data_IF_996255343818
#
_entry.id   IF_996255343818
#
_cell.length_a   1.000
_cell.length_b   1.000
_cell.length_c   1.000
_cell.angle_alpha   90.00
_cell.angle_beta   90.00
_cell.angle_gamma   90.00
#
_symmetry.space_group_name_H-M   'P 1'
#
loop_
_entity.id
_entity.type
_entity.pdbx_description
1 polymer ?
#
# COMPACT_ATOMS: atom_id res chain seq x y z
N UNK A 1 5.99 19.25 22.25
CA UNK A 1 6.04 17.87 22.56
C UNK A 1 5.96 16.74 22.08
N UNK A 2 6.25 15.60 22.73
CA UNK A 2 6.66 14.46 21.73
C UNK A 2 5.58 14.42 20.82
N UNK A 3 5.44 14.27 19.68
CA UNK A 3 3.90 13.24 18.70
C UNK A 3 3.36 13.23 19.43
N UNK A 4 2.13 12.54 19.25
CA UNK A 4 0.73 11.62 19.65
C UNK A 4 1.32 10.52 19.44
N UNK A 5 1.62 9.53 19.56
CA UNK A 5 2.36 8.31 19.61
C UNK A 5 0.83 7.37 19.90
N UNK A 6 0.80 6.66 19.24
CA UNK A 6 -0.63 5.40 19.32
C UNK A 6 0.26 5.01 20.56
N UNK A 7 -1.16 4.27 21.37
CA UNK A 7 -0.82 4.03 22.65
C UNK A 7 -0.22 2.37 21.80
N UNK A 8 0.20 1.57 22.85
CA UNK A 8 0.77 0.39 22.58
C UNK A 8 -0.30 -0.59 22.32
N UNK A 9 -0.51 -1.30 21.63
CA UNK A 9 -2.03 -1.85 21.25
C UNK A 9 -3.29 -1.49 20.74
N UNK A 10 -3.05 -0.41 20.45
CA UNK A 10 -4.23 -0.03 19.74
C UNK A 10 -4.08 0.46 17.90
N UNK A 11 -2.41 -0.37 17.61
CA UNK A 11 -2.66 -0.60 16.49
C UNK A 11 -2.03 -1.91 16.08
N UNK A 12 -2.80 -2.53 14.84
CA UNK A 12 -2.23 -3.83 14.41
C UNK A 12 -2.30 -4.08 12.89
N UNK A 13 -1.81 -5.14 12.49
CA UNK A 13 -2.19 -5.76 11.13
C UNK A 13 -1.82 -7.21 11.19
N UNK A 14 -2.64 -8.02 10.11
CA UNK A 14 -2.25 -8.88 9.46
C UNK A 14 -3.15 -9.36 8.67
N UNK A 15 -2.15 -9.95 7.80
CA UNK A 15 -2.24 -10.86 6.92
C UNK A 15 -1.88 -12.40 6.59
N UNK A 16 -2.51 -13.14 5.95
CA UNK A 16 -2.59 -14.53 5.67
C UNK A 16 -2.45 -14.77 4.44
N UNK A 17 -2.00 -15.72 3.65
CA UNK A 17 -1.81 -16.53 2.63
C UNK A 17 -2.98 -17.32 2.83
N UNK A 18 -3.84 -17.40 1.86
CA UNK A 18 -5.04 -18.84 1.77
C UNK A 18 -4.59 -19.80 1.30
N UNK A 19 -5.64 -20.79 1.44
CA UNK A 19 -5.41 -22.22 0.50
C UNK A 19 -5.95 -21.92 -0.78
N UNK A 20 -5.56 -23.21 -1.49
CA UNK A 20 -6.02 -23.75 -2.97
C UNK A 20 -6.11 -24.91 -3.19
N UNK A 21 -7.07 -25.34 -3.89
CA UNK A 21 -7.28 -27.03 -4.70
C UNK A 21 -6.41 -26.61 -5.53
N UNK A 22 -5.62 -27.93 -5.99
CA UNK A 22 -5.05 -27.57 -7.37
C UNK A 22 -5.59 -28.70 -7.99
N UNK A 23 -5.73 -28.64 -9.59
CA UNK A 23 -6.25 -29.58 -10.49
C UNK A 23 -6.18 -31.15 -10.13
N UNK A 24 -5.20 -31.72 -9.04
CA UNK A 24 -5.01 -32.87 -8.62
C UNK A 24 -5.75 -33.12 -7.37
N UNK A 25 -6.20 -32.48 -6.77
CA UNK A 25 -6.93 -32.61 -5.52
C UNK A 25 -6.44 -32.00 -4.79
N UNK A 26 -4.83 -31.59 -4.33
CA UNK A 26 -4.10 -30.97 -3.45
C UNK A 26 -4.20 -30.03 -2.94
N UNK A 27 -4.28 -29.91 -1.75
CA UNK A 27 -4.60 -28.46 -0.96
C UNK A 27 -2.96 -27.50 -0.92
N UNK A 28 -2.40 -26.98 -1.16
CA UNK A 28 -1.65 -26.09 -1.92
C UNK A 28 -1.64 -24.61 -0.96
N UNK A 29 -0.58 -24.04 -0.44
CA UNK A 29 -0.74 -22.77 0.09
C UNK A 29 -0.59 -21.47 -1.20
N UNK A 30 -1.34 -20.66 -1.34
CA UNK A 30 -1.61 -19.23 -2.31
C UNK A 30 -0.57 -18.78 -1.96
N UNK A 31 0.11 -18.03 -2.78
CA UNK A 31 1.07 -17.14 -2.55
C UNK A 31 0.02 -15.69 -1.88
N UNK A 32 0.48 -14.98 -1.17
CA UNK A 32 0.31 -13.75 -0.23
C UNK A 32 0.06 -12.87 -0.93
N UNK A 33 -0.84 -12.22 -1.78
CA UNK A 33 -0.55 -11.19 -2.85
C UNK A 33 -0.93 -9.57 -2.23
N UNK A 34 -1.18 -9.61 -0.81
CA UNK A 34 -1.73 -8.46 -0.08
C UNK A 34 -0.28 -7.95 0.31
N UNK A 35 -0.43 -6.63 0.70
CA UNK A 35 0.38 -5.65 1.47
C UNK A 35 -0.28 -4.96 2.52
N UNK A 36 0.11 -4.29 3.76
CA UNK A 36 -0.33 -3.08 4.82
C UNK A 36 0.62 -2.32 4.94
N UNK A 37 -0.21 -1.16 4.99
CA UNK A 37 0.76 -0.05 5.62
C UNK A 37 0.43 0.49 6.59
N UNK A 38 1.09 0.80 7.73
CA UNK A 38 0.85 1.87 8.75
C UNK A 38 2.26 2.97 8.55
N UNK A 39 2.30 3.85 7.98
CA UNK A 39 3.18 5.29 8.39
C UNK A 39 2.70 6.41 9.28
N UNK A 40 3.98 5.96 10.50
CA UNK A 40 4.13 7.38 11.19
C UNK A 40 4.92 7.55 11.91
N UNK A 41 5.60 8.95 11.97
CA UNK A 41 4.59 10.53 11.21
C UNK A 41 4.98 10.16 10.26
N UNK A 42 4.04 10.44 8.89
CA UNK A 42 3.72 10.80 7.85
C UNK A 42 3.80 12.27 7.22
N UNK A 43 4.24 12.47 6.11
CA UNK A 43 4.24 13.84 5.22
C UNK A 43 5.43 14.38 6.01
N UNK A 44 6.04 14.15 6.62
CA UNK A 44 7.28 15.24 7.50
C UNK A 44 6.39 16.08 8.72
N UNK A 45 4.96 15.23 9.15
CA UNK A 45 4.37 15.84 10.13
C UNK A 45 4.35 15.26 11.51
N UNK A 46 4.68 15.39 12.45
CA UNK A 46 4.46 14.49 13.35
C UNK A 46 2.74 13.80 13.86
N UNK A 47 1.97 14.40 13.18
CA UNK A 47 0.39 13.94 13.83
C UNK A 47 0.13 13.04 12.42
N UNK A 48 0.39 13.20 11.23
CA UNK A 48 -0.16 12.60 10.13
C UNK A 48 0.20 10.78 9.96
N UNK A 49 -0.66 10.09 9.96
CA UNK A 49 -0.46 8.67 9.51
C UNK A 49 -1.26 8.11 7.76
N UNK A 50 -0.50 7.30 7.65
CA UNK A 50 -1.19 6.35 6.36
C UNK A 50 -1.23 5.55 6.98
N UNK A 51 -2.58 4.75 6.51
CA UNK A 51 -2.83 3.88 6.57
C UNK A 51 -3.02 2.91 5.46
N UNK A 52 -2.87 1.91 4.88
CA UNK A 52 -3.32 1.47 3.31
C UNK A 52 -3.08 -0.28 3.37
N UNK A 53 -4.51 -0.54 2.36
CA UNK A 53 -4.08 -1.60 2.41
C UNK A 53 -4.80 -1.94 1.04
N UNK A 54 -3.35 -3.17 0.00
CA UNK A 54 -3.32 -3.58 -1.01
C UNK A 54 -3.30 -4.87 -1.68
N UNK A 55 -4.75 -5.43 -2.01
CA UNK A 55 -4.98 -6.46 -2.52
C UNK A 55 -4.44 -6.90 -3.96
N UNK A 56 -3.18 -7.34 -4.00
CA UNK A 56 -2.49 -7.77 -5.20
C UNK A 56 -3.61 -9.31 -5.98
N UNK A 57 -3.70 -9.21 -6.75
CA UNK A 57 -4.17 -9.93 -7.99
C UNK A 57 -2.98 -10.22 -9.18
N UNK A 58 -3.96 -11.57 -10.01
CA UNK A 58 -3.07 -12.49 -11.34
C UNK A 58 -1.19 -12.13 -11.07
N UNK A 59 -0.65 -12.13 -12.18
CA UNK A 59 0.94 -12.48 -12.23
C UNK A 59 1.69 -11.45 -11.67
N UNK A 60 2.38 -11.71 -10.30
CA UNK A 60 3.28 -10.84 -9.97
C UNK A 60 2.37 -9.60 -9.21
N UNK A 61 1.10 -10.10 -8.80
CA UNK A 61 0.13 -8.94 -7.53
C UNK A 61 0.78 -8.66 -6.50
N UNK A 62 1.39 -9.70 -5.64
CA UNK A 62 2.26 -9.38 -4.42
C UNK A 62 3.41 -7.98 -4.95
N UNK A 63 3.93 -8.33 -5.90
CA UNK A 63 4.64 -7.29 -6.04
C UNK A 63 4.63 -6.11 -6.71
N UNK A 64 3.23 -5.91 -7.54
CA UNK A 64 2.91 -4.20 -7.65
C UNK A 64 2.14 -4.01 -6.32
N UNK A 65 1.27 -4.56 -5.69
CA UNK A 65 1.15 -4.54 -4.35
C UNK A 65 2.02 -3.79 -3.05
N UNK A 66 3.30 -4.46 -3.42
CA UNK A 66 4.63 -4.24 -2.48
C UNK A 66 4.73 -2.82 -3.27
N UNK A 67 4.98 -2.84 -4.78
CA UNK A 67 5.62 -1.77 -4.95
C UNK A 67 4.63 -0.56 -4.56
N UNK A 68 3.25 -0.56 -4.77
CA UNK A 68 2.50 0.60 -4.47
C UNK A 68 2.35 0.99 -3.40
N UNK A 69 2.64 -0.05 -2.17
CA UNK A 69 2.79 0.19 -0.66
C UNK A 69 3.74 1.08 -0.36
N UNK A 70 4.95 1.30 -1.06
CA UNK A 70 6.03 1.92 -0.93
C UNK A 70 6.01 3.18 -1.31
N UNK A 71 5.73 3.32 -2.67
CA UNK A 71 5.42 4.67 -3.39
C UNK A 71 4.32 5.68 -2.60
N UNK A 72 3.24 5.04 -2.33
CA UNK A 72 2.31 6.04 -1.57
C UNK A 72 2.96 7.10 -0.63
N UNK A 73 2.98 6.82 0.37
CA UNK A 73 3.94 7.08 1.39
C UNK A 73 5.26 8.44 1.18
N UNK A 74 5.59 7.07 0.08
CA UNK A 74 6.98 8.30 -0.51
C UNK A 74 6.35 9.42 -1.55
N UNK A 75 5.87 9.46 -2.28
CA UNK A 75 5.09 10.17 -3.02
C UNK A 75 4.37 11.36 -2.46
N UNK A 76 3.92 10.84 -1.28
CA UNK A 76 3.16 12.28 -0.63
C UNK A 76 3.72 12.62 0.18
N UNK A 77 4.54 12.52 0.56
CA UNK A 77 6.05 13.00 1.40
C UNK A 77 6.22 14.11 0.61
N UNK A 78 6.54 13.61 -0.76
CA UNK A 78 7.21 15.10 -1.82
C UNK A 78 6.24 15.39 -2.69
N UNK A 79 5.09 15.36 -2.52
CA UNK A 79 3.65 15.92 -3.07
C UNK A 79 3.67 17.72 -2.64
N UNK A 80 3.76 18.39 -3.21
CA UNK A 80 3.44 19.92 -2.67
C UNK A 80 2.41 20.26 -2.26
N UNK A 81 1.18 19.27 -2.52
CA UNK A 81 -0.07 20.09 -2.07
C UNK A 81 -0.22 19.06 -0.78
N UNK A 82 0.49 17.98 -0.49
CA UNK A 82 -0.07 16.88 0.61
C UNK A 82 -0.60 17.46 2.41
N UNK A 83 -0.03 18.48 2.33
CA UNK A 83 -0.64 19.45 3.33
C UNK A 83 -1.62 20.17 3.11
N UNK A 84 -1.89 20.27 2.49
CA UNK A 84 -3.13 21.56 2.04
C UNK A 84 -4.26 20.89 1.48
N UNK A 85 -3.48 20.45 0.30
CA UNK A 85 -4.94 19.76 -0.59
C UNK A 85 -4.71 17.78 -0.70
N UNK A 86 -4.76 17.34 0.42
CA UNK A 86 -4.16 15.96 0.14
C UNK A 86 -5.25 15.18 -0.24
N UNK A 87 -6.76 15.42 -0.40
CA UNK A 87 -7.43 14.48 -1.36
C UNK A 87 -6.90 14.36 -3.08
N UNK A 88 -6.52 15.83 -3.64
CA UNK A 88 -5.80 16.19 -4.65
C UNK A 88 -4.32 14.96 -4.96
N UNK A 89 -3.99 15.54 -3.58
CA UNK A 89 -2.50 14.88 -4.05
C UNK A 89 -2.60 13.51 -3.71
N UNK A 90 -3.53 12.93 -3.01
CA UNK A 90 -3.78 10.91 -3.37
C UNK A 90 -4.08 10.70 -4.45
N UNK A 91 -4.92 11.63 -5.19
CA UNK A 91 -5.31 11.36 -6.69
C UNK A 91 -4.28 11.24 -7.54
N UNK A 92 -3.30 12.37 -7.55
CA UNK A 92 -2.07 12.61 -8.52
C UNK A 92 -1.40 11.68 -8.40
N UNK A 93 -1.05 10.98 -6.99
CA UNK A 93 0.04 9.92 -6.33
C UNK A 93 -0.53 8.69 -6.79
N UNK A 94 -1.74 8.30 -6.95
CA UNK A 94 -2.20 6.83 -7.83
C UNK A 94 -1.68 7.36 -9.12
N UNK A 95 -2.21 7.96 -9.74
CA UNK A 95 -1.87 8.02 -10.94
C UNK A 95 -0.42 7.84 -11.92
N UNK A 96 -0.19 8.94 -10.61
CA UNK A 96 1.55 8.85 -11.12
C UNK A 96 2.05 7.39 -10.99
N UNK A 97 1.81 6.56 -9.44
CA UNK A 97 2.35 5.52 -9.77
C UNK A 97 2.12 4.38 -10.30
N UNK A 98 0.94 4.30 -10.79
CA UNK A 98 0.34 3.48 -12.14
C UNK A 98 1.17 3.50 -13.36
N UNK A 99 1.47 5.11 -13.68
CA UNK A 99 2.22 5.57 -14.94
C UNK A 99 3.92 4.98 -14.22
N UNK A 100 4.33 4.71 -13.44
CA UNK A 100 5.16 4.76 -12.97
C UNK A 100 5.69 3.36 -13.15
N UNK A 101 4.93 2.72 -13.03
CA UNK A 101 5.00 0.71 -12.66
C UNK A 101 5.53 0.02 -13.73
N UNK A 102 5.37 0.70 -15.17
CA UNK A 102 6.14 -0.55 -16.03
C UNK A 102 7.86 0.03 -16.19
N UNK A 103 8.06 1.26 -15.54
CA UNK A 103 9.99 1.65 -15.34
C UNK A 103 10.03 0.63 -14.16
N UNK A 104 9.20 0.08 -13.10
CA UNK A 104 9.82 -0.44 -12.32
C UNK A 104 10.47 -1.92 -12.46
N UNK A 105 10.30 -2.53 -13.19
CA UNK A 105 11.11 -3.68 -14.09
C UNK A 105 9.97 -4.85 -13.61
N UNK A 106 8.75 -4.77 -12.74
CA UNK A 106 7.68 -5.50 -12.57
C UNK A 106 6.79 -5.90 -13.73
N UNK A 107 7.28 -6.77 -13.81
CA UNK A 107 5.85 -7.29 -14.94
C UNK A 107 4.59 -7.53 -15.12
N UNK A 108 3.52 -6.27 -14.74
CA UNK A 108 2.20 -5.82 -14.00
C UNK A 108 1.09 -6.18 -15.24
N UNK A 109 1.39 -7.25 -16.76
CA UNK A 109 0.72 -7.01 -17.72
C UNK A 109 -0.20 -7.73 -17.81
N UNK A 110 -0.33 -8.95 -16.50
CA UNK A 110 -1.26 -9.69 -16.46
C UNK A 110 -1.65 -9.81 -14.56
N UNK A 111 -1.29 -8.82 -14.14
CA UNK A 111 -1.80 -8.69 -12.69
C UNK A 111 -1.49 -7.06 -12.85
N UNK A 112 -2.20 -6.91 -11.14
CA UNK A 112 -2.59 -5.35 -9.96
C UNK A 112 -2.03 -5.78 -9.04
N UNK A 113 -3.08 -4.40 -8.66
CA UNK A 113 -3.63 -4.46 -6.97
C UNK A 113 -4.58 -3.34 -7.03
N UNK A 114 -5.40 -3.63 -6.10
CA UNK A 114 -6.35 -2.54 -5.72
C UNK A 114 -5.69 -1.80 -4.45
N UNK A 115 -5.93 -0.32 -4.56
CA UNK A 115 -5.29 0.38 -3.01
C UNK A 115 -6.69 0.81 -2.17
N UNK A 116 -6.58 0.65 -0.88
CA UNK A 116 -7.31 2.06 -0.20
C UNK A 116 -6.44 2.70 0.69
N UNK A 117 -6.25 3.72 1.05
CA UNK A 117 -5.62 4.29 1.60
C UNK A 117 -6.32 5.66 2.37
N UNK A 118 -6.34 5.55 3.99
CA UNK A 118 -6.76 6.41 4.41
C UNK A 118 -5.25 7.65 5.59
N UNK A 119 -5.61 8.65 5.02
CA UNK A 119 -4.59 9.86 5.76
C UNK A 119 -5.76 10.52 6.83
N UNK A 120 -4.41 10.00 7.90
CA UNK A 120 -5.25 10.79 9.56
C UNK A 120 -4.15 11.78 9.90
N UNK A 121 -4.95 12.98 10.32
CA UNK A 121 -4.29 13.94 10.53
C UNK A 121 -4.60 14.70 11.94
#
# INVERSE_FOLDING_TARGET
>A
QPAATFLKGSLGSFSRGGLMVTHDGRVVYKVNQDRGLISHPSLNAARHTIFGVFDGHGANGEHVAAYTMREVPRRMALHPDSLDDPVRALEDVFVEINASLPASGINAFFGGCTAVVALVR
#
